data_IF_749185143740
#
_entry.id   IF_749185143740
#
_cell.length_a   1.000
_cell.length_b   1.000
_cell.length_c   1.000
_cell.angle_alpha   90.00
_cell.angle_beta   90.00
_cell.angle_gamma   90.00
#
_symmetry.space_group_name_H-M   'P 1'
#
loop_
_entity.id
_entity.type
_entity.pdbx_description
1 polymer ?
#
# COMPACT_ATOMS: atom_id res chain seq x y z
N UNK A 1 10.48 -5.04 9.47
CA UNK A 1 9.24 -4.03 10.67
C UNK A 1 10.48 -3.46 11.74
N UNK A 2 10.33 -2.01 11.62
CA UNK A 2 11.38 -0.81 12.77
C UNK A 2 10.15 -1.24 13.85
N UNK A 3 10.41 -1.89 15.20
CA UNK A 3 9.43 -1.72 16.20
C UNK A 3 10.30 -1.50 17.38
N UNK A 4 10.62 -0.30 18.78
CA UNK A 4 10.95 0.03 18.89
C UNK A 4 10.42 -0.38 21.02
N UNK A 5 11.04 -0.11 21.56
CA UNK A 5 10.55 -0.54 23.05
C UNK A 5 9.75 -0.25 24.04
N UNK A 6 9.09 1.36 23.62
CA UNK A 6 8.34 2.01 24.20
C UNK A 6 6.97 1.01 24.52
N UNK A 7 7.04 0.99 26.08
CA UNK A 7 5.44 0.19 26.84
C UNK A 7 4.20 0.74 26.02
N UNK A 8 4.58 1.71 25.53
CA UNK A 8 2.92 2.14 25.01
C UNK A 8 2.39 1.55 24.02
N UNK A 9 2.82 1.33 23.31
CA UNK A 9 2.36 0.89 21.59
C UNK A 9 2.57 -0.88 21.65
N UNK A 10 1.56 -1.32 21.01
CA UNK A 10 1.62 -2.87 20.90
C UNK A 10 2.39 -3.32 19.84
N UNK A 11 2.83 -4.39 20.01
CA UNK A 11 4.28 -5.17 19.42
C UNK A 11 3.42 -6.06 18.50
N UNK A 12 3.98 -5.97 16.77
CA UNK A 12 2.99 -6.84 16.15
C UNK A 12 4.30 -7.63 15.66
N UNK A 13 5.50 -7.87 16.02
CA UNK A 13 6.22 -8.83 15.58
C UNK A 13 5.94 -10.43 15.44
N UNK A 14 5.73 -10.51 16.38
CA UNK A 14 5.17 -12.19 17.02
C UNK A 14 3.81 -12.55 16.34
N UNK A 15 2.80 -11.33 16.53
CA UNK A 15 1.75 -11.85 15.82
C UNK A 15 2.11 -11.93 14.21
N UNK A 16 2.71 -11.05 13.25
CA UNK A 16 2.89 -11.35 12.15
C UNK A 16 3.39 -12.74 11.68
N UNK A 17 4.78 -13.01 12.74
CA UNK A 17 5.29 -14.33 12.08
C UNK A 17 4.39 -15.56 12.57
N UNK A 18 3.61 -15.40 13.40
CA UNK A 18 2.27 -16.65 13.26
C UNK A 18 1.46 -16.69 12.16
N UNK A 19 1.60 -15.24 11.49
CA UNK A 19 1.30 -15.22 10.01
C UNK A 19 1.45 -15.70 9.00
N UNK A 20 2.81 -16.43 9.18
CA UNK A 20 3.47 -16.71 8.00
C UNK A 20 4.85 -15.63 7.75
N UNK A 21 4.35 -14.59 8.06
CA UNK A 21 5.48 -13.25 7.91
C UNK A 21 6.97 -13.36 8.10
N UNK A 22 8.17 -13.73 6.74
CA UNK A 22 9.31 -13.38 7.81
C UNK A 22 9.92 -12.25 7.52
N UNK A 23 10.29 -12.12 8.86
CA UNK A 23 10.36 -11.00 9.63
C UNK A 23 12.01 -10.34 9.77
N UNK A 24 12.60 -9.43 9.64
CA UNK A 24 13.61 -8.62 10.25
C UNK A 24 13.13 -7.66 10.89
N UNK A 25 13.49 -7.88 12.21
CA UNK A 25 12.81 -6.47 13.12
C UNK A 25 13.67 -5.99 13.93
N UNK A 26 14.05 -4.88 13.49
CA UNK A 26 15.20 -3.74 14.41
C UNK A 26 13.99 -3.11 15.07
N UNK A 27 15.17 -1.99 16.13
CA UNK A 27 14.45 -1.37 17.63
C UNK A 27 14.78 0.00 16.73
N UNK A 28 15.40 0.43 16.01
CA UNK A 28 15.27 1.66 15.56
C UNK A 28 15.51 1.90 14.36
N UNK A 29 15.37 3.43 13.84
CA UNK A 29 15.44 4.06 12.07
C UNK A 29 17.14 3.58 11.36
N UNK A 30 17.96 3.83 12.16
CA UNK A 30 19.18 3.59 12.31
C UNK A 30 19.63 2.46 11.52
N UNK A 31 19.28 1.55 13.03
CA UNK A 31 19.65 -0.14 12.33
C UNK A 31 18.50 -0.54 11.46
N UNK A 32 17.65 -0.16 11.46
CA UNK A 32 16.88 -0.71 10.28
C UNK A 32 17.42 -0.10 8.77
N UNK A 33 18.30 0.89 8.56
CA UNK A 33 18.53 1.39 7.18
C UNK A 33 20.29 0.71 7.11
N UNK A 34 20.54 0.18 8.10
CA UNK A 34 21.87 -0.84 8.06
C UNK A 34 21.26 -2.26 7.70
N UNK A 35 20.33 -2.59 8.20
CA UNK A 35 19.69 -3.74 7.87
C UNK A 35 19.22 -4.10 6.26
N UNK A 36 18.82 -2.84 5.75
CA UNK A 36 18.62 -3.20 4.27
C UNK A 36 19.81 -3.46 3.42
N UNK A 37 20.59 -2.86 3.72
CA UNK A 37 21.97 -2.81 3.05
C UNK A 37 22.07 -4.77 2.68
N UNK A 38 21.88 -5.77 3.54
CA UNK A 38 21.71 -6.81 3.56
C UNK A 38 20.74 -7.70 3.33
N UNK A 39 19.72 -7.24 3.44
CA UNK A 39 18.38 -7.57 3.39
C UNK A 39 17.03 -6.92 2.44
N UNK A 40 16.47 -7.18 1.88
CA UNK A 40 15.68 -6.51 0.65
C UNK A 40 14.04 -7.22 0.69
N UNK A 41 14.02 -6.12 2.07
CA UNK A 41 12.58 -6.37 2.20
C UNK A 41 11.22 -6.27 0.81
N UNK A 42 10.07 -6.98 0.69
CA UNK A 42 8.90 -6.91 0.17
C UNK A 42 8.09 -5.93 0.72
N UNK A 43 8.43 -5.31 1.62
CA UNK A 43 7.40 -4.00 2.53
C UNK A 43 8.09 -3.70 3.86
N UNK A 44 8.55 -2.53 3.88
CA UNK A 44 8.58 -1.79 5.58
C UNK A 44 7.89 -1.23 5.92
N UNK A 45 7.63 -1.93 7.04
CA UNK A 45 6.68 -1.49 8.55
C UNK A 45 7.38 -0.45 9.83
N UNK A 46 7.32 0.46 9.80
CA UNK A 46 7.20 0.99 10.51
C UNK A 46 6.29 1.52 11.55
N UNK A 47 6.30 1.11 12.91
CA UNK A 47 5.84 1.49 14.13
C UNK A 47 6.42 2.44 14.82
N UNK A 48 5.88 3.88 14.87
CA UNK A 48 6.34 4.93 15.14
C UNK A 48 5.66 5.21 16.03
N UNK A 49 4.50 4.44 16.94
CA UNK A 49 3.91 4.73 18.32
C UNK A 49 4.99 3.90 18.90
N UNK A 50 5.56 2.90 18.80
CA UNK A 50 6.53 2.40 19.62
C UNK A 50 8.02 2.78 19.25
N UNK A 51 8.35 4.12 18.73
CA UNK A 51 9.61 4.92 18.40
C UNK A 51 9.82 6.22 19.40
N UNK A 52 10.63 6.32 19.36
CA UNK A 52 11.06 7.61 19.72
C UNK A 52 11.09 9.09 18.54
N UNK A 53 11.71 8.53 17.60
CA UNK A 53 11.93 9.32 16.36
C UNK A 53 10.52 9.91 15.52
N UNK A 54 10.14 10.67 15.19
CA UNK A 54 9.45 11.09 14.55
C UNK A 54 9.20 10.34 13.17
N UNK A 55 8.06 9.48 12.92
CA UNK A 55 7.75 8.33 12.09
C UNK A 55 7.87 8.36 10.29
N UNK A 56 7.32 10.18 9.88
CA UNK A 56 7.74 10.57 8.93
C UNK A 56 9.31 10.84 8.66
N UNK A 57 10.37 11.28 9.64
CA UNK A 57 11.37 11.33 9.39
C UNK A 57 11.96 10.00 8.82
N UNK A 58 11.05 8.88 9.06
CA UNK A 58 11.56 7.61 9.27
C UNK A 58 11.93 7.28 7.73
N UNK A 59 10.51 7.37 7.70
CA UNK A 59 9.62 7.32 5.88
C UNK A 59 10.60 8.00 5.44
N UNK A 60 10.90 9.07 5.36
CA UNK A 60 11.16 9.50 3.90
C UNK A 60 12.99 9.26 4.40
N UNK A 61 13.70 8.64 4.98
CA UNK A 61 14.86 8.06 4.95
C UNK A 61 14.59 6.48 4.09
N UNK A 62 14.00 5.53 5.11
CA UNK A 62 13.45 4.22 3.83
C UNK A 62 13.44 4.56 2.24
N UNK A 63 12.09 5.81 2.22
CA UNK A 63 11.91 6.14 0.98
C UNK A 63 13.12 5.95 -0.44
N UNK A 64 14.20 7.31 0.22
CA UNK A 64 15.32 7.74 -0.12
C UNK A 64 15.98 6.43 -0.37
N UNK A 65 16.35 5.51 0.59
CA UNK A 65 17.18 4.65 0.26
C UNK A 65 16.02 3.34 -0.32
N UNK A 66 15.34 2.66 -0.33
CA UNK A 66 14.28 2.19 -1.13
C UNK A 66 13.11 2.45 -1.82
N UNK A 67 13.33 3.33 -2.58
CA UNK A 67 12.47 4.03 -3.49
C UNK A 67 11.39 3.36 -4.15
N UNK A 68 11.55 2.33 -4.29
CA UNK A 68 10.77 0.95 -5.06
C UNK A 68 9.60 0.16 -3.94
N UNK A 69 10.80 -0.30 -2.64
CA UNK A 69 10.12 -0.86 -1.38
C UNK A 69 8.72 0.15 -1.02
N UNK A 70 7.61 -0.33 -0.95
CA UNK A 70 6.12 -0.34 0.14
C UNK A 70 6.51 -0.05 1.28
N UNK A 71 5.92 1.26 1.97
CA UNK A 71 6.17 1.94 3.29
C UNK A 71 4.59 1.51 3.75
N UNK A 72 4.48 0.62 5.11
CA UNK A 72 3.71 1.18 5.93
C UNK A 72 4.29 1.91 7.17
N UNK A 73 3.02 2.83 7.75
CA UNK A 73 3.45 3.66 9.08
C UNK A 73 2.49 3.26 10.11
N UNK A 74 2.59 2.75 11.11
CA UNK A 74 2.07 2.74 12.44
C UNK A 74 1.80 4.08 13.34
N UNK A 75 0.92 4.77 13.18
CA UNK A 75 0.89 6.20 14.47
C UNK A 75 0.38 5.33 15.77
N UNK A 76 0.23 6.31 16.64
CA UNK A 76 -0.74 6.66 18.13
C UNK A 76 -2.18 7.23 17.25
N UNK A 77 -3.07 7.36 18.26
CA UNK A 77 -4.37 7.30 18.01
C UNK A 77 -4.54 8.38 17.77
N UNK A 78 -4.05 9.66 18.26
CA UNK A 78 -4.30 11.13 18.32
C UNK A 78 -2.65 11.83 17.93
N UNK A 79 -1.74 11.17 17.20
CA UNK A 79 -0.40 12.13 15.99
C UNK A 79 -0.78 12.41 14.92
N UNK A 80 -0.90 13.58 14.83
CA UNK A 80 -1.29 14.48 13.16
C UNK A 80 -0.32 13.38 12.28
N UNK A 81 -1.09 13.23 11.79
CA UNK A 81 -0.04 12.58 10.12
C UNK A 81 -0.50 13.69 9.18
N UNK A 82 0.69 14.06 8.42
CA UNK A 82 0.45 15.33 7.83
C UNK A 82 0.12 14.53 5.79
N UNK A 83 -0.25 15.10 5.27
CA UNK A 83 0.08 14.47 3.94
C UNK A 83 1.63 13.75 3.83
N UNK A 84 1.26 12.32 3.38
CA UNK A 84 3.08 11.95 3.11
C UNK A 84 2.67 11.51 1.89
N UNK A 85 3.13 11.74 0.94
CA UNK A 85 3.19 11.20 -0.36
C UNK A 85 4.22 9.88 -0.28
N UNK A 86 4.89 9.78 0.67
CA UNK A 86 5.88 8.78 0.69
C UNK A 86 5.39 7.50 1.60
N UNK A 87 3.96 7.47 1.56
CA UNK A 87 3.70 5.79 2.78
C UNK A 87 2.46 5.80 1.55
N UNK A 88 2.59 4.72 1.72
CA UNK A 88 1.76 3.66 0.62
C UNK A 88 0.42 3.53 1.88
N UNK A 89 0.58 3.38 2.40
CA UNK A 89 -0.38 3.12 3.70
C UNK A 89 -0.01 3.62 5.10
N UNK A 90 -0.98 4.01 5.82
CA UNK A 90 -0.90 4.74 7.58
C UNK A 90 -1.94 3.83 8.14
N UNK A 91 -1.33 3.02 9.08
CA UNK A 91 -2.70 2.78 10.54
C UNK A 91 -2.54 3.26 12.13
N UNK A 92 -3.50 3.62 12.28
CA UNK A 92 -3.91 4.31 13.22
C UNK A 92 -4.27 3.27 14.69
N UNK A 93 -3.20 3.84 15.41
CA UNK A 93 -3.97 2.63 16.36
C UNK A 93 -5.08 3.11 17.37
N UNK A 94 -5.93 2.45 17.90
CA UNK A 94 -5.87 0.87 17.92
C UNK A 94 -6.65 0.07 16.71
N UNK A 95 -6.01 -1.14 15.90
CA UNK A 95 -6.44 -2.14 15.06
C UNK A 95 -6.13 -3.18 15.34
N UNK A 96 -6.58 -4.27 14.85
CA UNK A 96 -6.54 -5.47 14.91
C UNK A 96 -5.05 -6.00 13.72
N UNK A 97 -4.66 -7.04 13.88
CA UNK A 97 -3.61 -7.61 13.51
C UNK A 97 -4.13 -7.99 12.43
N UNK A 98 -5.00 -8.64 12.26
CA UNK A 98 -5.60 -9.32 10.99
C UNK A 98 -5.35 -7.93 9.65
N UNK A 99 -6.58 -6.34 10.32
CA UNK A 99 -6.02 -5.49 9.69
C UNK A 99 -5.06 -5.35 9.04
N UNK A 100 -3.99 -5.30 9.96
CA UNK A 100 -2.30 -5.04 9.52
C UNK A 100 -1.73 -6.11 8.43
N UNK A 101 -2.21 -7.35 8.61
CA UNK A 101 -1.83 -8.63 7.41
C UNK A 101 -2.90 -8.18 6.47
N UNK A 102 -3.83 -7.78 6.27
CA UNK A 102 -4.78 -7.81 5.15
C UNK A 102 -3.99 -6.44 4.29
N UNK A 103 -3.41 -5.80 4.84
CA UNK A 103 -2.57 -4.35 4.06
C UNK A 103 -1.71 -4.61 3.88
N UNK A 104 -1.04 -5.68 4.11
CA UNK A 104 0.54 -6.26 4.30
C UNK A 104 0.34 -6.77 2.74
N UNK A 105 -0.93 -7.75 2.79
CA UNK A 105 -0.87 -8.87 1.75
C UNK A 105 -1.44 -7.78 0.21
N UNK A 106 -2.03 -6.77 0.59
CA UNK A 106 -2.20 -6.28 -0.76
C UNK A 106 -0.98 -5.36 -1.18
N UNK A 107 0.35 -5.86 -0.36
CA UNK A 107 1.61 -4.91 -0.89
C UNK A 107 2.45 -5.77 -1.26
N UNK A 108 2.01 -7.02 -0.84
CA UNK A 108 3.16 -8.33 -1.05
C UNK A 108 2.97 -8.90 -2.56
N UNK A 109 1.70 -9.00 -3.10
CA UNK A 109 1.16 -8.83 -4.12
C UNK A 109 1.58 -7.87 -5.44
N UNK A 110 2.23 -7.00 -4.89
CA UNK A 110 3.20 -6.10 -5.87
C UNK A 110 4.21 -6.38 -6.53
N UNK A 111 4.88 -7.65 -5.62
CA UNK A 111 5.64 -7.98 -6.38
C UNK A 111 5.95 -9.49 -6.93
N UNK A 112 4.25 -9.86 -6.95
CA UNK A 112 4.09 -11.09 -8.02
C UNK A 112 2.86 -10.68 -8.59
N UNK A 113 2.38 -10.30 -9.89
CA UNK A 113 1.66 -10.46 -10.98
C UNK A 113 0.40 -9.87 -10.58
N UNK A 114 0.26 -8.54 -11.26
CA UNK A 114 -1.73 -8.29 -10.73
C UNK A 114 -1.00 -6.61 -10.08
N UNK A 115 -0.80 -6.16 -8.85
CA UNK A 115 -1.08 -4.88 -8.69
C UNK A 115 -0.65 -3.63 -9.39
N UNK A 116 -1.33 -2.84 -9.50
CA UNK A 116 -0.80 -1.39 -10.23
C UNK A 116 -0.81 -0.71 -9.17
N UNK A 117 0.18 0.56 -9.33
CA UNK A 117 0.38 1.26 -8.59
C UNK A 117 0.75 2.68 -9.02
N UNK A 118 -0.01 4.11 -8.57
CA UNK A 118 0.60 4.85 -10.10
C UNK A 118 0.68 5.78 -8.75
N UNK A 119 1.89 6.40 -8.30
CA UNK A 119 1.89 7.55 -7.16
C UNK A 119 1.17 7.10 -5.78
N UNK A 120 0.24 7.36 -5.78
CA UNK A 120 -0.70 7.60 -4.16
C UNK A 120 -1.86 5.92 -4.32
N UNK A 121 -2.02 5.92 -5.54
CA UNK A 121 -3.26 4.93 -5.81
C UNK A 121 -2.65 3.68 -5.91
N UNK A 122 -3.39 2.76 -5.21
CA UNK A 122 -3.12 0.89 -5.38
C UNK A 122 -4.22 0.64 -6.05
N UNK A 123 -4.03 -0.21 -6.92
CA UNK A 123 -4.82 -0.82 -7.66
C UNK A 123 -4.80 -2.10 -7.03
N UNK A 124 -5.80 -3.73 -6.29
CA UNK A 124 -5.62 -4.64 -6.54
C UNK A 124 -6.54 -5.36 -7.43
N UNK A 125 -6.50 -5.99 -8.71
CA UNK A 125 -7.66 -6.40 -9.33
C UNK A 125 -7.84 -7.70 -8.94
N UNK A 126 -7.55 -8.71 -8.33
CA UNK A 126 -7.61 -9.98 -7.90
C UNK A 126 -8.71 -9.72 -6.72
N UNK A 127 -8.36 -9.03 -6.33
CA UNK A 127 -9.84 -8.77 -5.20
C UNK A 127 -10.44 -7.16 -5.03
N UNK A 128 -10.38 -6.90 -5.84
CA UNK A 128 -10.76 -5.50 -6.25
C UNK A 128 -10.92 -4.58 -5.41
N UNK A 129 -9.64 -4.42 -4.79
CA UNK A 129 -9.31 -2.81 -3.57
C UNK A 129 -8.64 -1.99 -4.41
N UNK A 130 -9.20 -0.80 -4.15
CA UNK A 130 -8.56 0.39 -4.63
C UNK A 130 -8.09 0.87 -3.73
N UNK A 131 -6.90 1.78 -3.20
CA UNK A 131 -6.21 2.53 -1.86
C UNK A 131 -5.81 3.66 -2.25
N UNK A 132 -6.55 4.57 -2.22
CA UNK A 132 -5.77 6.23 -2.19
C UNK A 132 -5.94 6.95 -1.22
N UNK A 133 -4.40 7.85 -1.04
CA UNK A 133 -4.24 8.49 0.23
C UNK A 133 -5.11 7.53 1.65
N UNK A 134 -4.82 6.85 1.48
CA UNK A 134 -5.39 5.51 2.98
C UNK A 134 -6.40 5.73 3.26
N UNK A 135 -7.45 5.92 1.85
CA UNK A 135 -8.67 5.59 1.78
C UNK A 135 -8.90 3.86 0.95
N UNK A 136 -9.59 3.05 1.59
CA UNK A 136 -10.06 1.76 0.71
C UNK A 136 -10.79 2.01 0.68
N UNK A 137 -11.72 1.30 -1.23
CA UNK A 137 -12.76 0.95 -1.83
C UNK A 137 -12.97 -0.29 -2.44
N UNK A 138 -14.07 -0.99 -1.99
CA UNK A 138 -14.03 -2.38 -3.02
C UNK A 138 -14.64 -1.99 -4.41
N UNK A 139 -13.97 -2.64 -5.37
CA UNK A 139 -14.73 -1.86 -6.73
C UNK A 139 -15.46 -2.77 -7.03
N UNK A 140 -16.52 -2.69 -7.80
CA UNK A 140 -17.10 -3.47 -8.72
C UNK A 140 -16.19 -4.03 -9.87
N UNK A 141 -16.22 -5.35 -10.37
CA UNK A 141 -15.90 -5.54 -11.70
C UNK A 141 -15.56 -5.08 -12.29
N UNK A 142 -16.44 -4.02 -13.21
CA UNK A 142 -16.33 -3.25 -14.39
C UNK A 142 -15.64 -1.69 -13.82
N UNK A 143 -15.54 -1.59 -12.70
CA UNK A 143 -14.73 -0.46 -11.70
C UNK A 143 -13.07 -0.75 -12.28
N UNK A 144 -13.12 -2.47 -11.47
CA UNK A 144 -12.00 -2.53 -11.56
C UNK A 144 -10.91 -2.51 -12.78
N UNK A 145 -11.57 -3.46 -13.86
CA UNK A 145 -11.29 -3.52 -15.18
C UNK A 145 -10.68 -2.29 -16.08
N UNK A 146 -11.72 -1.08 -15.68
CA UNK A 146 -11.90 0.13 -16.16
C UNK A 146 -10.47 0.91 -15.47
N UNK A 147 -10.27 0.68 -14.30
CA UNK A 147 -9.10 1.18 -13.49
C UNK A 147 -8.20 0.88 -14.13
N UNK A 148 -7.72 -0.27 -13.83
CA UNK A 148 -6.90 -1.56 -14.46
C UNK A 148 -5.99 -0.86 -15.61
N UNK A 149 -7.19 -0.90 -16.90
CA UNK A 149 -6.66 -0.46 -18.34
C UNK A 149 -6.01 1.49 -18.01
N UNK A 150 -6.77 1.84 -17.36
CA UNK A 150 -6.29 3.54 -17.10
C UNK A 150 -4.46 3.32 -16.35
N UNK A 151 -4.48 2.41 -15.33
CA UNK A 151 -3.11 2.05 -14.87
C UNK A 151 -2.35 1.71 -15.66
N UNK A 152 -2.67 0.92 -16.40
CA UNK A 152 -1.68 -0.06 -17.52
C UNK A 152 -1.14 0.83 -18.49
N UNK A 153 -1.20 1.97 -18.53
CA UNK A 153 -0.86 3.12 -19.62
C UNK A 153 -0.89 4.49 -19.27
N UNK A 154 -0.11 4.68 -18.19
CA UNK A 154 -0.06 6.11 -17.53
C UNK A 154 0.31 7.24 -18.80
N UNK A 155 0.01 8.07 -18.85
CA UNK A 155 0.10 9.33 -19.46
C UNK A 155 -0.42 9.11 -20.81
N UNK A 156 -1.02 8.07 -21.62
CA UNK A 156 -2.18 7.61 -22.80
C UNK A 156 -3.41 8.36 -22.60
N UNK A 157 -3.44 9.01 -23.74
CA UNK A 157 -4.82 9.61 -23.62
C UNK A 157 -5.83 7.70 -24.36
N UNK A 158 -6.94 7.72 -23.39
CA UNK A 158 -7.44 6.20 -24.02
C UNK A 158 -8.84 6.97 -24.71
N UNK A 159 -9.26 5.91 -25.55
CA UNK A 159 -10.50 6.49 -26.09
C UNK A 159 -11.87 6.26 -25.27
N UNK A 160 -13.05 6.48 -25.41
CA UNK A 160 -14.23 6.00 -24.96
C UNK A 160 -14.28 4.60 -25.44
N UNK A 161 -14.11 4.69 -26.58
CA UNK A 161 -14.39 3.41 -27.44
C UNK A 161 -13.27 2.10 -27.01
N UNK A 162 -12.00 2.55 -27.09
CA UNK A 162 -11.08 1.79 -26.67
C UNK A 162 -11.51 0.98 -25.12
N UNK A 163 -11.51 2.04 -24.30
CA UNK A 163 -12.23 1.53 -22.76
C UNK A 163 -12.88 0.54 -22.59
N UNK A 164 -14.26 1.08 -23.48
CA UNK A 164 -15.61 0.04 -23.51
C UNK A 164 -15.22 -1.03 -24.40
N UNK A 165 -14.49 -1.31 -25.52
CA UNK A 165 -14.10 -2.35 -25.58
C UNK A 165 -13.30 -2.79 -24.98
N UNK A 166 -12.79 -2.82 -24.48
CA UNK A 166 -11.23 -3.72 -23.19
C UNK A 166 -12.39 -3.95 -22.13
N UNK A 167 -13.68 -3.10 -21.71
CA UNK A 167 -13.86 -3.95 -19.98
C UNK A 167 -15.38 -4.76 -20.86
N UNK A 168 -15.90 -4.58 -21.69
CA UNK A 168 -17.05 -5.33 -21.82
C UNK A 168 -16.73 -6.09 -23.01
N UNK A 169 -16.10 -6.29 -23.69
CA UNK A 169 -15.36 -7.94 -24.15
C UNK A 169 -16.39 -7.56 -25.53
N UNK A 170 -16.46 -6.38 -26.12
CA UNK A 170 -17.48 -6.20 -27.28
C UNK A 170 -17.00 -5.30 -28.53
N UNK A 171 -17.30 -5.45 -29.88
CA UNK A 171 -16.75 -4.98 -30.99
C UNK A 171 -18.07 -3.94 -31.39
N UNK A 172 -19.04 -3.98 -30.53
CA UNK A 172 -20.30 -3.26 -30.90
C UNK A 172 -20.19 -2.27 -29.80
N UNK A 173 -20.05 -1.03 -30.21
CA UNK A 173 -20.14 0.21 -29.54
C UNK A 173 -20.95 1.24 -30.13
N UNK A 174 -21.89 1.22 -29.75
CA UNK A 174 -23.27 2.26 -30.37
C UNK A 174 -23.41 2.87 -28.90
N UNK A 175 -23.12 2.70 -27.64
CA UNK A 175 -23.48 3.38 -26.87
C UNK A 175 -22.69 3.55 -26.00
N UNK A 176 -21.34 4.80 -25.86
CA UNK A 176 -20.42 4.68 -24.98
C UNK A 176 -21.57 5.07 -23.47
N UNK A 177 -22.39 5.87 -23.16
CA UNK A 177 -22.89 6.34 -22.18
C UNK A 177 -22.51 5.68 -20.72
N UNK A 178 -22.69 4.27 -20.93
CA UNK A 178 -22.81 3.25 -19.52
C UNK A 178 -21.36 3.84 -19.24
N UNK A 179 -20.05 4.02 -19.95
CA UNK A 179 -18.89 4.41 -19.09
C UNK A 179 -19.18 5.79 -18.22
N UNK A 180 -20.15 6.51 -18.11
CA UNK A 180 -20.58 7.81 -17.53
C UNK A 180 -21.52 7.55 -16.20
N UNK A 181 -21.66 6.14 -16.50
CA UNK A 181 -22.41 5.80 -14.57
C UNK A 181 -21.14 4.96 -13.77
N UNK A 182 -20.15 4.97 -14.61
CA UNK A 182 -18.68 4.07 -13.98
C UNK A 182 -17.45 4.82 -13.66
#
# INVERSE_FOLDING_TARGET
LIEGKRNVARRFASDLEKKGYSLRVENSGSKGLDAIKQFSPDVVVINAASLRTNGLRLVNWFHNSLPATPLCLIVAEDEPVGETENVNFFLRLPFTVQKLANRLRTLENNSHKGMLVRGNLVLNPDIRIAIYKNKEVHLTPRLTDLLTKMMEKPGEVLTREALFKAVWDTDYVEDTRTLDVH
#
